data_IF_618122753409
#
_entry.id   IF_618122753409
#
_cell.length_a   1.000
_cell.length_b   1.000
_cell.length_c   1.000
_cell.angle_alpha   90.00
_cell.angle_beta   90.00
_cell.angle_gamma   90.00
#
_symmetry.space_group_name_H-M   'P 1'
#
loop_
_entity.id
_entity.type
_entity.pdbx_description
1 polymer ?
#
# COMPACT_ATOMS: atom_id res chain seq x y z
N UNK A 1 -3.23 13.23 -7.14
CA UNK A 1 -4.30 13.27 -6.12
C UNK A 1 -5.35 12.27 -6.12
N UNK A 2 -5.15 11.24 -4.77
CA UNK A 2 -6.11 10.11 -4.50
C UNK A 2 -7.60 10.26 -4.71
N UNK A 3 -8.28 10.31 -4.97
CA UNK A 3 -10.24 10.68 -5.17
C UNK A 3 -10.72 9.76 -4.07
N UNK A 4 -11.75 10.06 -3.19
CA UNK A 4 -12.27 8.96 -2.42
C UNK A 4 -13.69 9.24 -2.57
N UNK A 5 -14.09 8.37 -2.73
CA UNK A 5 -15.82 7.64 -3.29
C UNK A 5 -16.60 6.94 -1.96
N UNK A 6 -17.50 7.34 -1.72
CA UNK A 6 -18.40 6.77 -0.30
C UNK A 6 -18.49 7.59 1.08
N UNK A 7 -18.73 6.64 1.57
CA UNK A 7 -20.00 5.44 1.73
C UNK A 7 -21.12 5.74 1.08
N UNK A 8 -21.67 4.69 0.87
CA UNK A 8 -23.21 4.63 0.51
C UNK A 8 -23.77 5.27 1.32
N UNK A 9 -24.62 6.23 0.45
CA UNK A 9 -25.75 6.83 1.58
C UNK A 9 -26.56 6.11 3.09
N UNK A 10 -27.07 5.19 2.36
CA UNK A 10 -27.79 4.18 2.72
C UNK A 10 -27.08 2.85 3.61
N UNK A 11 -25.57 2.97 3.56
CA UNK A 11 -24.93 1.92 4.62
C UNK A 11 -25.53 2.73 6.30
N UNK A 12 -25.09 2.02 7.48
CA UNK A 12 -24.68 1.64 8.42
C UNK A 12 -23.82 2.84 9.03
N UNK A 13 -22.65 2.34 8.45
CA UNK A 13 -21.63 3.38 8.78
C UNK A 13 -21.34 4.14 7.59
N UNK A 14 -22.34 5.21 7.54
CA UNK A 14 -22.69 6.39 6.45
C UNK A 14 -21.59 7.81 6.96
N UNK A 15 -20.90 7.79 7.76
CA UNK A 15 -20.71 9.25 8.51
C UNK A 15 -19.57 9.06 8.46
N UNK A 16 -19.06 10.67 7.84
CA UNK A 16 -17.40 10.83 7.56
C UNK A 16 -16.33 10.30 8.41
N UNK A 17 -14.91 10.09 8.13
CA UNK A 17 -14.28 9.52 8.32
C UNK A 17 -13.16 11.01 9.14
N UNK A 18 -12.43 10.74 9.76
CA UNK A 18 -11.53 12.04 10.32
C UNK A 18 -10.46 11.90 9.31
N UNK A 19 -9.81 13.35 9.77
CA UNK A 19 -8.94 14.21 8.83
C UNK A 19 -7.63 13.02 8.86
N UNK A 20 -7.33 12.48 10.31
CA UNK A 20 -6.06 11.85 10.48
C UNK A 20 -6.42 10.39 9.66
N UNK A 21 -7.66 9.76 9.57
CA UNK A 21 -7.46 8.58 9.02
C UNK A 21 -7.52 9.03 7.27
N UNK A 22 -8.03 10.20 6.95
CA UNK A 22 -8.18 10.27 5.54
C UNK A 22 -6.53 10.82 5.29
N UNK A 23 -5.56 10.88 5.98
CA UNK A 23 -4.18 11.71 5.74
C UNK A 23 -3.84 10.18 6.09
N UNK A 24 -3.77 8.55 6.49
CA UNK A 24 -3.56 7.87 6.27
C UNK A 24 -3.48 6.98 5.40
N UNK A 25 -5.05 6.97 4.50
CA UNK A 25 -5.63 6.36 3.63
C UNK A 25 -5.00 6.90 2.42
N UNK A 26 -5.08 8.30 2.24
CA UNK A 26 -4.60 9.37 1.19
C UNK A 26 -2.80 8.89 0.84
N UNK A 27 -1.72 8.68 2.15
CA UNK A 27 -0.54 8.34 1.78
C UNK A 27 -0.41 6.77 1.86
N UNK A 28 -1.17 6.08 1.90
CA UNK A 28 -1.12 4.75 1.27
C UNK A 28 -1.76 4.39 0.00
N UNK A 29 -2.67 5.20 -0.44
CA UNK A 29 -2.64 5.11 -2.00
C UNK A 29 -1.83 5.73 -2.54
N UNK A 30 -1.22 7.04 -2.35
CA UNK A 30 0.23 7.37 -3.03
C UNK A 30 0.57 6.44 -3.16
N UNK A 31 1.57 5.98 -1.97
CA UNK A 31 2.40 4.36 -1.88
C UNK A 31 2.15 3.31 -2.51
N UNK A 32 0.87 2.62 -2.60
CA UNK A 32 0.32 2.14 -3.38
C UNK A 32 0.05 1.89 -5.39
N UNK A 33 0.35 3.38 -5.77
CA UNK A 33 -0.68 3.79 -7.02
C UNK A 33 -1.91 3.56 -7.33
N UNK A 34 -2.22 3.94 -5.93
CA UNK A 34 -4.36 3.37 -6.20
C UNK A 34 -5.19 4.91 -6.34
N UNK A 35 -5.84 5.24 -7.45
CA UNK A 35 -6.21 6.15 -8.24
C UNK A 35 -7.66 6.11 -7.60
N UNK A 36 -8.21 5.42 -6.62
CA UNK A 36 -9.64 5.75 -5.94
C UNK A 36 -9.67 4.61 -5.02
N UNK A 37 -9.77 5.53 -3.61
CA UNK A 37 -10.02 4.89 -2.25
C UNK A 37 -11.89 4.58 -2.20
N UNK A 38 -12.27 3.82 -2.43
CA UNK A 38 -13.92 3.53 -2.57
C UNK A 38 -14.16 3.18 -1.05
N UNK A 39 -15.05 3.99 -0.25
CA UNK A 39 -14.78 3.57 1.41
C UNK A 39 -16.75 3.11 1.21
N UNK A 40 -16.50 1.62 1.78
CA UNK A 40 -17.71 1.05 1.41
C UNK A 40 -18.17 0.77 3.25
N UNK A 41 -17.39 1.05 4.00
CA UNK A 41 -18.48 1.69 5.26
C UNK A 41 -17.31 2.67 6.00
N UNK A 42 -17.77 4.17 5.89
CA UNK A 42 -17.36 4.96 7.11
C UNK A 42 -17.27 4.64 8.45
N UNK A 43 -17.25 6.35 8.99
CA UNK A 43 -17.78 6.19 10.39
C UNK A 43 -18.75 6.18 10.79
N UNK A 44 -18.86 5.50 12.07
CA UNK A 44 -20.29 5.81 12.56
C UNK A 44 -20.43 6.65 14.01
N UNK A 45 -21.87 6.37 14.45
CA UNK A 45 -21.98 6.97 15.60
C UNK A 45 -20.99 6.44 16.60
N UNK A 46 -21.10 7.33 18.01
CA UNK A 46 -20.44 6.84 19.45
C UNK A 46 -21.01 5.91 19.95
N UNK A 47 -20.37 4.63 20.89
CA UNK A 47 -21.15 3.69 21.81
C UNK A 47 -22.60 5.02 22.73
N UNK A 48 -23.25 4.63 22.30
CA UNK A 48 -24.75 4.82 23.60
C UNK A 48 -24.90 6.17 22.61
N UNK A 49 -24.72 6.81 21.44
CA UNK A 49 -25.11 7.97 20.80
C UNK A 49 -25.49 7.66 19.57
N UNK A 50 -26.75 8.13 19.13
CA UNK A 50 -27.47 7.73 17.93
C UNK A 50 -27.60 6.31 17.49
N UNK A 51 -27.90 5.96 16.33
CA UNK A 51 -28.51 4.76 15.86
C UNK A 51 -27.68 4.55 14.76
N UNK A 52 -26.92 5.29 14.00
CA UNK A 52 -26.14 4.63 12.84
C UNK A 52 -24.36 4.32 13.52
N UNK A 53 -25.13 3.10 13.38
CA UNK A 53 -23.58 2.15 14.25
C UNK A 53 -23.75 0.68 14.45
N UNK A 54 -23.31 -0.08 13.97
CA UNK A 54 -22.92 -1.41 13.89
C UNK A 54 -22.10 -2.13 14.47
N UNK A 55 -21.29 -3.11 14.88
CA UNK A 55 -20.44 -3.75 15.67
C UNK A 55 -19.40 -2.77 16.29
N UNK A 56 -18.13 -3.38 16.09
CA UNK A 56 -16.82 -2.92 17.19
C UNK A 56 -16.62 -0.75 17.22
N UNK A 57 -16.45 -0.54 18.36
CA UNK A 57 -15.97 0.74 18.22
C UNK A 57 -15.13 1.65 17.65
N UNK A 58 -13.80 0.76 16.73
CA UNK A 58 -13.17 1.02 15.81
C UNK A 58 -13.45 2.17 15.10
N UNK A 59 -14.45 2.11 14.86
CA UNK A 59 -15.19 3.19 13.47
C UNK A 59 -16.18 4.51 14.14
N UNK A 60 -16.02 4.68 15.52
CA UNK A 60 -16.86 5.65 16.00
C UNK A 60 -16.34 6.92 15.89
N UNK A 61 -17.23 7.75 15.82
CA UNK A 61 -16.47 9.03 15.48
C UNK A 61 -15.24 8.78 13.98
N UNK A 62 -15.69 7.90 13.32
CA UNK A 62 -14.80 8.14 11.67
C UNK A 62 -13.46 7.45 11.88
N UNK A 63 -13.32 6.98 12.63
CA UNK A 63 -11.53 6.63 13.51
C UNK A 63 -11.38 4.98 12.37
N UNK A 64 -11.89 4.58 11.30
CA UNK A 64 -12.11 3.65 10.50
C UNK A 64 -12.92 3.64 9.82
N UNK A 65 -12.59 2.83 8.44
CA UNK A 65 -12.91 2.32 7.09
C UNK A 65 -12.76 1.24 6.37
N UNK A 66 -13.45 0.67 6.37
CA UNK A 66 -13.58 -0.40 5.35
C UNK A 66 -13.42 -0.16 3.96
N UNK A 67 -12.35 0.30 2.99
CA UNK A 67 -12.00 0.53 1.71
C UNK A 67 -11.73 -0.74 0.68
N UNK A 68 -12.26 -0.50 -0.40
CA UNK A 68 -11.60 -1.00 -1.77
C UNK A 68 -10.60 0.13 -2.72
N UNK A 69 -9.50 -0.65 -2.99
CA UNK A 69 -8.45 0.14 -3.76
C UNK A 69 -8.48 0.13 -4.83
N UNK A 70 -8.72 1.07 -5.99
CA UNK A 70 -9.09 0.74 -7.29
C UNK A 70 -8.09 1.72 -7.83
N UNK A 71 -7.59 0.62 -8.97
CA UNK A 71 -6.47 1.10 -10.03
C UNK A 71 -7.25 1.23 -11.63
N UNK A 72 -7.31 2.38 -12.18
CA UNK A 72 -7.86 2.60 -13.53
C UNK A 72 -9.61 2.51 -13.11
N UNK A 73 -10.04 2.12 -12.31
CA UNK A 73 -11.49 2.20 -12.13
C UNK A 73 -11.95 0.87 -11.74
N UNK A 74 -10.66 -0.30 -11.59
CA UNK A 74 -10.59 -1.68 -11.00
C UNK A 74 -10.42 -1.81 -9.65
N UNK A 75 -11.29 -2.55 -8.81
CA UNK A 75 -11.08 -2.60 -7.57
C UNK A 75 -9.92 -3.72 -6.82
N UNK A 76 -8.35 -3.50 -6.72
CA UNK A 76 -7.59 -4.45 -6.59
C UNK A 76 -8.42 -5.89 -5.54
N UNK A 77 -7.80 -7.29 -5.86
CA UNK A 77 -8.12 -8.61 -5.09
C UNK A 77 -6.70 -8.98 -4.77
N UNK A 78 -7.06 -9.73 -3.01
CA UNK A 78 -6.33 -10.88 -2.62
C UNK A 78 -7.07 -11.75 -2.79
N UNK A 79 -6.42 -12.99 -1.94
CA UNK A 79 -6.63 -14.00 -1.57
C UNK A 79 -6.23 -14.22 0.06
N UNK A 80 -6.53 -15.55 1.13
CA UNK A 80 -6.21 -15.69 1.82
C UNK A 80 -4.59 -16.06 2.10
N UNK A 81 -4.56 -16.75 0.58
CA UNK A 81 -2.63 -17.38 0.60
C UNK A 81 -1.71 -16.23 -0.10
N UNK A 82 -2.44 -15.17 -0.95
CA UNK A 82 -1.57 -13.72 -1.54
C UNK A 82 -2.16 -13.18 -1.38
N UNK A 83 -1.72 -11.63 -1.96
CA UNK A 83 -1.97 -10.39 -1.78
C UNK A 83 -1.77 -9.67 -3.47
N UNK A 84 -2.07 -9.01 -3.98
CA UNK A 84 -1.67 -8.25 -5.26
C UNK A 84 -0.33 -7.21 -4.62
N UNK A 85 0.79 -6.99 -5.57
CA UNK A 85 1.45 -6.23 -4.82
C UNK A 85 1.48 -4.67 -4.45
N UNK A 86 0.30 -4.54 -5.18
CA UNK A 86 -0.54 -2.86 -4.85
C UNK A 86 -1.17 -3.06 -3.60
N UNK A 87 -1.70 -3.94 -3.15
CA UNK A 87 -2.30 -4.87 -1.72
C UNK A 87 -1.29 -4.43 -0.37
N UNK A 88 -0.38 -4.98 -0.94
CA UNK A 88 0.66 -5.14 0.15
C UNK A 88 1.46 -3.68 0.06
N UNK A 89 1.56 -3.23 -0.80
CA UNK A 89 2.29 -1.74 -0.41
C UNK A 89 1.26 -0.60 -0.04
N UNK A 90 -0.08 -0.87 -0.27
CA UNK A 90 -0.97 -0.17 0.25
C UNK A 90 -1.16 -0.50 2.04
N UNK A 91 -1.39 -1.79 2.19
CA UNK A 91 -1.16 -2.29 3.95
C UNK A 91 -0.22 -1.89 4.35
N UNK A 92 1.08 -1.53 4.03
CA UNK A 92 2.63 -1.54 4.64
C UNK A 92 2.49 0.41 4.97
N UNK A 93 2.04 0.78 3.38
CA UNK A 93 2.48 2.25 3.75
C UNK A 93 1.21 2.52 4.56
N UNK A 94 0.13 2.06 4.65
CA UNK A 94 -1.39 2.51 5.63
C UNK A 94 -0.60 2.31 7.62
N UNK A 95 -0.11 1.34 7.56
CA UNK A 95 0.62 0.77 9.06
C UNK A 95 2.02 1.71 9.15
N UNK A 96 2.65 2.05 8.29
CA UNK A 96 3.46 2.74 8.28
C UNK A 96 2.74 4.46 8.76
N UNK A 97 1.99 4.77 7.86
CA UNK A 97 1.36 6.16 8.07
C UNK A 97 0.50 6.43 9.95
N UNK A 98 0.21 5.17 10.52
CA UNK A 98 -0.22 4.92 11.91
C UNK A 98 -1.77 4.39 12.05
N UNK A 99 -1.41 3.67 11.10
CA UNK A 99 -3.26 2.88 11.02
C UNK A 99 -2.59 1.94 12.06
N UNK A 100 -3.36 1.25 12.84
CA UNK A 100 -2.74 0.32 14.22
C UNK A 100 -3.64 -0.70 13.62
N UNK A 101 -5.07 -0.73 13.56
CA UNK A 101 -6.15 -1.71 13.01
C UNK A 101 -5.73 -2.03 11.74
N UNK A 102 -5.97 -3.00 10.88
CA UNK A 102 -6.12 -4.02 9.41
C UNK A 102 -6.57 -4.96 9.36
N UNK A 103 -7.48 -5.41 8.78
CA UNK A 103 -8.38 -5.93 8.89
C UNK A 103 -8.25 -6.74 7.32
N UNK A 104 -8.00 -8.08 6.68
CA UNK A 104 -8.44 -8.60 5.35
C UNK A 104 -8.53 -10.03 5.30
N UNK A 105 -9.35 -10.58 4.47
CA UNK A 105 -9.62 -12.09 3.98
C UNK A 105 -10.69 -12.61 3.97
N UNK A 106 -10.92 -13.05 2.98
CA UNK A 106 -11.87 -13.54 1.73
C UNK A 106 -13.23 -14.10 2.69
N UNK A 107 -13.05 -14.96 4.16
CA UNK A 107 -13.72 -14.85 4.85
C UNK A 107 -14.44 -13.69 6.52
N UNK A 108 -13.77 -12.86 5.62
CA UNK A 108 -13.94 -11.66 6.65
C UNK A 108 -14.91 -10.46 5.19
N UNK A 109 -14.62 -9.63 4.67
CA UNK A 109 -14.88 -9.42 3.80
C UNK A 109 -14.95 -9.01 2.35
N UNK A 110 -14.94 -10.53 2.03
CA UNK A 110 -14.48 -10.75 0.61
C UNK A 110 -13.20 -10.51 0.62
N UNK A 111 -12.76 -10.66 -1.38
CA UNK A 111 -11.20 -10.49 -1.52
C UNK A 111 -10.58 -9.15 -1.92
N UNK A 112 -12.03 -7.90 -2.18
CA UNK A 112 -11.42 -6.94 -2.06
C UNK A 112 -11.20 -5.37 -1.32
N UNK A 113 -12.24 -6.26 0.32
CA UNK A 113 -12.43 -4.92 0.96
C UNK A 113 -11.03 -5.17 1.96
N UNK A 114 -10.31 -4.01 2.45
CA UNK A 114 -9.79 -3.89 3.69
C UNK A 114 -10.29 -3.02 4.79
N UNK A 115 -10.04 -3.37 6.22
CA UNK A 115 -10.55 -2.42 7.36
C UNK A 115 -9.32 -1.78 7.26
N UNK A 116 -9.05 -0.49 7.22
CA UNK A 116 -8.40 0.67 8.16
C UNK A 116 -8.79 1.57 9.53
N UNK A 117 -7.82 1.57 10.41
CA UNK A 117 -8.41 2.49 11.17
C UNK A 117 -7.56 2.29 12.42
N UNK A 118 -8.08 2.65 13.63
CA UNK A 118 -6.93 2.81 14.77
C UNK A 118 -7.77 1.70 15.63
N UNK A 119 -7.08 1.80 17.00
CA UNK A 119 -7.87 1.61 18.07
C UNK A 119 -9.26 1.62 18.46
N UNK A 120 -9.50 0.71 19.61
CA UNK A 120 -11.17 0.92 19.51
C UNK A 120 -11.22 2.27 20.80
N UNK A 121 -10.42 2.86 20.70
CA UNK A 121 -10.49 4.18 21.56
C UNK A 121 -9.31 5.17 21.23
N UNK A 122 -9.01 6.38 21.27
CA UNK A 122 -8.07 7.08 21.30
C UNK A 122 -6.58 6.75 21.81
N UNK A 123 -6.90 6.12 23.27
CA UNK A 123 -5.67 6.12 24.00
C UNK A 123 -5.11 4.21 23.75
N UNK A 124 -6.50 3.14 22.61
CA UNK A 124 -5.92 2.25 22.36
C UNK A 124 -4.77 2.09 20.89
N UNK A 125 -3.40 2.26 21.04
CA UNK A 125 -2.17 2.22 20.23
C UNK A 125 -2.36 1.00 20.06
N UNK A 126 -3.09 -0.57 20.32
CA UNK A 126 -2.67 -1.72 20.10
C UNK A 126 -2.42 -2.18 18.32
N UNK A 127 -1.48 -2.20 17.95
CA UNK A 127 -1.39 -2.75 16.60
C UNK A 127 -1.79 -4.29 16.44
N UNK A 128 -2.70 -4.39 15.85
CA UNK A 128 -3.38 -5.63 15.32
C UNK A 128 -3.82 -5.84 13.76
N UNK A 129 -3.51 -7.28 13.67
CA UNK A 129 -4.13 -7.61 12.09
C UNK A 129 -5.26 -8.69 12.61
N UNK A 130 -6.46 -8.57 11.91
CA UNK A 130 -7.20 -9.88 11.48
C UNK A 130 -7.82 -10.49 9.76
N UNK A 131 -8.19 -11.46 10.15
CA UNK A 131 -8.99 -12.05 9.07
C UNK A 131 -10.03 -12.64 9.04
N UNK A 132 -10.75 -14.03 8.97
CA UNK A 132 -11.58 -14.02 8.39
C UNK A 132 -12.38 -14.34 9.82
N UNK A 133 -13.25 -13.82 9.45
CA UNK A 133 -15.02 -13.89 10.62
C UNK A 133 -14.34 -12.60 11.41
N UNK A 134 -13.65 -11.66 11.51
CA UNK A 134 -12.52 -10.69 12.33
C UNK A 134 -11.98 -11.15 13.37
N UNK A 135 -11.34 -12.27 13.40
CA UNK A 135 -10.11 -12.86 14.29
C UNK A 135 -9.00 -12.56 14.05
N UNK A 136 -8.03 -11.98 14.75
CA UNK A 136 -6.75 -11.87 14.49
C UNK A 136 -6.01 -13.56 14.00
N UNK A 137 -6.07 -14.21 14.91
CA UNK A 137 -5.52 -16.06 14.57
C UNK A 137 -6.15 -16.23 13.08
N UNK A 138 -6.87 -15.51 12.56
CA UNK A 138 -6.83 -15.93 10.81
C UNK A 138 -6.47 -14.42 10.38
N UNK A 139 -5.35 -13.96 10.20
CA UNK A 139 -5.45 -12.94 9.59
C UNK A 139 -4.71 -13.57 8.34
N UNK A 140 -4.90 -13.25 6.96
CA UNK A 140 -3.97 -14.11 6.45
C UNK A 140 -1.91 -13.78 6.65
N UNK A 141 -1.48 -14.63 6.29
CA UNK A 141 -0.24 -14.31 6.46
C UNK A 141 0.67 -12.76 5.74
N UNK A 142 0.52 -13.06 4.84
CA UNK A 142 0.77 -11.73 3.96
C UNK A 142 0.39 -10.53 4.88
N UNK A 143 -1.16 -10.10 5.26
CA UNK A 143 -1.18 -9.04 5.43
C UNK A 143 -0.82 -9.07 7.17
N UNK A 144 -0.24 -9.90 7.87
CA UNK A 144 0.66 -9.69 9.24
C UNK A 144 2.00 -9.36 8.80
N UNK A 145 2.90 -9.60 7.77
CA UNK A 145 3.97 -9.46 7.36
C UNK A 145 3.98 -8.01 6.48
N UNK A 146 3.16 -7.07 5.64
CA UNK A 146 3.12 -6.29 5.19
C UNK A 146 2.77 -5.55 6.28
N UNK A 147 1.80 -5.55 7.23
CA UNK A 147 1.48 -4.22 8.55
C UNK A 147 2.61 -4.00 9.22
N UNK A 148 3.25 -5.43 9.77
CA UNK A 148 4.27 -5.24 10.43
C UNK A 148 5.93 -4.66 10.04
N UNK A 149 6.23 -5.00 9.09
CA UNK A 149 6.58 -3.96 8.29
C UNK A 149 6.69 -2.49 8.48
N UNK A 150 5.40 -2.09 8.02
CA UNK A 150 5.02 -0.72 8.18
C UNK A 150 5.24 -0.20 9.59
N UNK A 151 4.57 -0.78 10.56
CA UNK A 151 4.62 -0.15 11.61
C UNK A 151 6.20 -0.60 12.21
N UNK A 152 7.15 -1.32 11.75
CA UNK A 152 8.44 -1.18 12.15
C UNK A 152 9.35 0.18 11.30
N UNK A 153 9.11 0.32 10.42
CA UNK A 153 9.10 1.10 9.82
C UNK A 153 9.42 2.39 10.08
N UNK A 154 8.29 2.83 11.31
CA UNK A 154 8.93 4.09 12.18
C UNK A 154 8.04 5.03 11.74
N UNK A 155 7.17 5.09 11.10
CA UNK A 155 6.20 6.22 10.38
C UNK A 155 7.02 7.24 9.55
N UNK A 156 8.47 6.69 8.67
CA UNK A 156 8.76 7.01 7.56
C UNK A 156 7.65 6.03 6.88
N UNK A 157 6.52 7.02 6.25
CA UNK A 157 5.98 6.64 4.75
C UNK A 157 7.19 6.51 4.19
N UNK A 158 7.90 5.87 3.32
CA UNK A 158 8.58 6.42 2.09
C UNK A 158 7.55 6.71 1.65
N UNK A 159 7.99 8.10 1.08
CA UNK A 159 7.01 8.78 -0.51
C UNK A 159 7.29 7.35 -0.90
N UNK A 160 6.26 6.49 -1.59
CA UNK A 160 6.38 6.07 -2.91
C UNK A 160 6.40 7.13 -3.92
N UNK A 161 7.56 6.87 -4.72
CA UNK A 161 7.10 7.98 -5.87
C UNK A 161 5.78 8.17 -6.31
N UNK A 162 5.14 9.64 -6.02
CA UNK A 162 4.63 10.05 -6.73
C UNK A 162 5.68 9.25 -8.21
N UNK A 163 4.49 8.74 -8.72
CA UNK A 163 4.86 8.50 -10.39
C UNK A 163 5.16 9.60 -11.00
N UNK A 164 6.15 9.86 -11.07
CA UNK A 164 6.27 10.25 -12.43
C UNK A 164 6.93 8.47 -12.71
N UNK A 165 6.07 8.18 -14.35
CA UNK A 165 6.08 6.95 -14.01
C UNK A 165 7.39 6.84 -14.78
N UNK A 166 7.90 6.09 -14.37
CA UNK A 166 8.82 5.83 -15.03
C UNK A 166 8.70 5.02 -16.17
N UNK A 167 9.48 5.72 -17.02
CA UNK A 167 9.28 5.39 -18.49
C UNK A 167 10.84 4.62 -18.82
N UNK A 168 10.46 4.06 -20.01
CA UNK A 168 11.44 3.52 -21.02
C UNK A 168 13.12 4.68 -20.77
N UNK A 169 14.19 4.30 -20.42
CA UNK A 169 14.95 5.67 -20.29
C UNK A 169 16.62 4.88 -19.14
N UNK A 170 17.08 6.29 -19.25
CA UNK A 170 17.84 6.13 -18.40
C UNK A 170 18.31 6.19 -17.10
N UNK A 171 18.81 6.09 -16.19
CA UNK A 171 18.80 5.90 -14.45
C UNK A 171 19.80 6.00 -14.26
N UNK A 172 20.13 6.72 -12.54
CA UNK A 172 21.00 6.21 -12.04
C UNK A 172 20.49 5.82 -11.21
N UNK A 173 21.41 5.29 -9.91
CA UNK A 173 20.90 4.58 -8.80
C UNK A 173 21.33 5.51 -7.86
N UNK A 174 19.88 5.81 -7.03
CA UNK A 174 20.57 7.23 -6.05
C UNK A 174 20.23 6.65 -4.44
N UNK A 175 20.34 5.23 -4.32
CA UNK A 175 19.87 4.61 -3.15
C UNK A 175 21.69 4.50 -2.91
N UNK A 176 21.96 5.32 -1.15
CA UNK A 176 23.52 5.39 -0.56
C UNK A 176 24.27 4.00 0.15
N UNK A 177 23.45 3.20 -0.09
CA UNK A 177 23.90 1.74 0.14
C UNK A 177 23.89 0.78 -0.64
N UNK A 178 23.48 1.50 -1.78
CA UNK A 178 23.08 0.46 -3.12
C UNK A 178 21.99 0.09 -3.08
N UNK A 179 21.33 -0.43 -4.61
CA UNK A 179 20.46 -1.02 -5.07
C UNK A 179 20.28 -2.38 -5.26
N UNK A 180 19.25 -3.00 -4.79
CA UNK A 180 19.54 -4.67 -5.19
C UNK A 180 19.05 -5.32 -6.33
N UNK A 181 19.70 -5.35 -7.20
CA UNK A 181 19.20 -6.17 -8.82
C UNK A 181 18.68 -7.71 -8.57
N UNK A 182 17.54 -8.22 -8.42
CA UNK A 182 16.67 -9.37 -8.33
C UNK A 182 16.21 -9.93 -9.67
N UNK A 183 16.12 -11.23 -9.70
CA UNK A 183 15.65 -12.34 -10.27
C UNK A 183 13.72 -11.63 -10.62
N UNK A 184 13.15 -10.79 -9.86
CA UNK A 184 12.15 -10.64 -10.06
C UNK A 184 11.12 -9.41 -9.09
N UNK A 185 10.38 -9.26 -9.71
CA UNK A 185 9.89 -7.55 -9.09
C UNK A 185 8.74 -7.62 -7.89
N UNK A 186 10.05 -8.05 -7.17
CA UNK A 186 9.56 -7.85 -5.94
C UNK A 186 10.65 -8.32 -4.46
N UNK A 187 10.60 -8.29 -3.21
CA UNK A 187 11.49 -8.64 -1.95
C UNK A 187 11.81 -10.53 -2.01
N UNK A 188 10.72 -11.04 -1.95
CA UNK A 188 10.41 -12.21 -2.05
C UNK A 188 11.52 -13.09 -3.30
N UNK A 189 12.03 -12.02 -4.68
CA UNK A 189 13.12 -13.01 -5.22
C UNK A 189 14.53 -12.80 -4.32
N UNK A 190 15.47 -14.05 -4.77
CA UNK A 190 16.45 -13.52 -4.23
C UNK A 190 17.56 -12.17 -4.90
N UNK A 191 18.43 -11.62 -4.16
CA UNK A 191 19.11 -10.42 -4.12
C UNK A 191 20.03 -11.17 -5.49
N UNK A 192 20.39 -10.71 -6.88
CA UNK A 192 21.49 -11.28 -7.58
C UNK A 192 22.46 -10.15 -7.23
N UNK A 193 22.50 -9.05 -7.61
CA UNK A 193 23.93 -8.02 -7.05
C UNK A 193 23.72 -6.98 -6.86
N UNK A 194 24.18 -5.85 -5.56
CA UNK A 194 24.02 -5.05 -4.98
C UNK A 194 24.37 -4.12 -6.11
N UNK A 195 23.79 -3.13 -6.92
CA UNK A 195 24.68 -1.84 -7.64
C UNK A 195 24.79 -0.69 -6.84
N UNK A 196 26.00 -0.10 -6.87
CA UNK A 196 26.54 0.98 -6.12
C UNK A 196 25.85 2.14 -6.23
N UNK A 197 25.54 3.12 -5.11
CA UNK A 197 25.01 4.81 -5.46
C UNK A 197 25.90 4.51 -6.89
N UNK A 198 25.12 5.93 -7.78
CA UNK A 198 25.46 6.84 -8.85
C UNK A 198 25.36 5.60 -10.54
N UNK A 199 25.46 4.26 -9.94
CA UNK A 199 25.51 3.41 -11.16
C UNK A 199 24.45 3.67 -12.16
N UNK A 200 24.80 4.18 -13.49
CA UNK A 200 23.79 4.30 -14.30
C UNK A 200 23.72 2.59 -14.71
N UNK A 201 21.99 2.63 -15.42
CA UNK A 201 21.15 1.73 -15.64
C UNK A 201 20.06 2.14 -16.70
N UNK A 202 19.75 1.16 -17.94
CA UNK A 202 18.30 1.49 -18.80
C UNK A 202 17.31 0.67 -18.18
N UNK A 203 16.51 1.23 -18.19
CA UNK A 203 15.34 0.70 -17.71
C UNK A 203 14.36 0.77 -18.62
N UNK A 204 13.53 -0.65 -19.20
CA UNK A 204 13.85 -1.21 -20.38
C UNK A 204 12.35 -1.05 -20.24
N UNK A 205 11.28 -1.86 -18.99
CA UNK A 205 9.88 -2.14 -18.91
C UNK A 205 9.54 -1.65 -17.42
N UNK A 206 8.47 -1.13 -17.12
CA UNK A 206 7.35 -1.41 -15.99
C UNK A 206 7.23 -2.79 -15.71
N UNK A 207 7.76 -3.13 -14.57
CA UNK A 207 6.65 -4.56 -14.28
C UNK A 207 5.41 -4.19 -14.49
N UNK A 208 4.44 -5.77 -15.09
CA UNK A 208 3.35 -5.51 -14.90
C UNK A 208 2.17 -6.27 -13.75
N UNK A 209 3.45 -6.97 -12.91
CA UNK A 209 3.16 -7.17 -11.78
C UNK A 209 3.11 -6.69 -10.85
N UNK A 210 4.18 -5.42 -10.36
CA UNK A 210 4.34 -4.49 -9.54
C UNK A 210 5.15 -3.59 -10.15
N UNK A 211 3.96 -2.01 -10.46
CA UNK A 211 4.18 -1.15 -11.15
C UNK A 211 5.37 -0.03 -10.46
N UNK A 212 6.37 -0.80 -9.10
CA UNK A 212 7.00 -0.12 -8.25
C UNK A 212 8.49 -0.84 -8.69
N UNK A 213 8.49 -1.90 -9.15
CA UNK A 213 9.97 -2.28 -10.01
C UNK A 213 9.46 -2.15 -11.24
N UNK A 214 10.74 -2.28 -11.71
CA UNK A 214 10.95 -1.86 -13.45
C UNK A 214 12.31 -3.18 -13.71
N UNK A 215 12.12 -3.90 -15.16
CA UNK A 215 12.89 -4.17 -15.56
C UNK A 215 14.32 -3.45 -15.90
N UNK A 216 15.57 -3.93 -15.88
CA UNK A 216 16.54 -3.23 -16.08
C UNK A 216 17.54 -3.82 -17.46
N UNK A 217 18.51 -3.25 -18.17
CA UNK A 217 19.45 -3.66 -18.63
C UNK A 217 20.45 -2.44 -18.18
N UNK A 218 21.71 -3.37 -17.12
CA UNK A 218 23.06 -2.43 -16.49
C UNK A 218 24.08 -2.04 -17.27
N UNK A 219 24.24 -3.15 -18.32
CA UNK A 219 25.29 -3.18 -18.97
C UNK A 219 25.22 -2.52 -20.47
N UNK A 220 23.93 -1.92 -20.59
CA UNK A 220 23.80 -1.41 -21.50
C UNK A 220 24.09 -2.32 -22.63
N UNK A 221 23.93 -3.44 -22.99
CA UNK A 221 24.32 -4.76 -24.21
C UNK A 221 23.07 -5.14 -24.96
N UNK A 222 21.78 -4.40 -24.19
CA UNK A 222 20.04 -5.01 -24.79
C UNK A 222 20.14 -6.31 -23.83
N UNK A 223 20.75 -6.65 -23.24
CA UNK A 223 20.25 -8.32 -22.11
C UNK A 223 19.83 -7.82 -21.35
N UNK A 224 18.88 -8.44 -20.17
CA UNK A 224 17.80 -7.77 -19.14
C UNK A 224 18.97 -8.64 -17.94
N UNK A 225 19.10 -7.76 -16.99
CA UNK A 225 20.30 -8.12 -15.85
C UNK A 225 18.51 -8.45 -14.97
N UNK A 226 17.97 -8.26 -14.76
CA UNK A 226 16.20 -8.16 -13.98
C UNK A 226 15.65 -7.22 -13.62
N UNK A 227 15.37 -7.13 -12.18
CA UNK A 227 14.63 -5.91 -11.46
C UNK A 227 14.92 -5.14 -10.45
N UNK A 228 14.90 -3.83 -10.48
CA UNK A 228 14.87 -2.94 -9.39
C UNK A 228 13.71 -2.33 -8.51
N UNK A 229 14.33 -2.04 -7.61
CA UNK A 229 12.80 -0.53 -7.15
C UNK A 229 12.93 0.67 -7.81
N UNK A 230 11.89 0.82 -7.72
CA UNK A 230 11.85 2.04 -9.13
C UNK A 230 12.08 3.10 -7.90
N UNK A 231 11.74 3.26 -6.96
CA UNK A 231 11.77 4.41 -5.84
C UNK A 231 13.37 4.84 -5.68
N UNK A 232 14.47 3.97 -6.08
CA UNK A 232 15.86 4.39 -5.70
C UNK A 232 16.10 4.92 -6.88
N UNK A 233 15.45 5.40 -8.22
CA UNK A 233 16.13 6.04 -9.39
C UNK A 233 15.72 7.02 -9.90
N UNK A 234 17.08 7.88 -10.40
CA UNK A 234 16.48 9.39 -11.03
C UNK A 234 17.02 9.12 -12.25
N UNK A 235 16.18 9.91 -12.98
CA UNK A 235 16.63 9.98 -14.56
C UNK A 235 17.55 10.86 -14.49
N UNK A 236 18.35 10.04 -15.65
CA UNK A 236 19.44 11.06 -16.20
C UNK A 236 19.48 11.66 -17.34
N UNK A 237 19.27 12.99 -17.54
CA UNK A 237 18.86 13.92 -18.44
C UNK A 237 19.89 13.86 -19.44
N UNK A 238 19.48 13.84 -20.85
CA UNK A 238 20.38 13.67 -21.92
C UNK A 238 21.53 14.91 -21.97
N UNK A 239 22.48 15.21 -21.65
CA UNK A 239 23.20 16.10 -21.71
C UNK A 239 22.97 16.69 -23.51
N UNK A 240 22.91 18.29 -23.63
CA UNK A 240 22.32 18.89 -24.73
C UNK A 240 23.80 18.58 -25.41
N UNK A 241 23.51 18.27 -26.91
CA UNK A 241 24.35 18.27 -28.18
C UNK A 241 25.06 19.43 -28.32
#
# INVERSE_FOLDING_TARGET
MTSFAGPPADAIRNKPITNELRNVLDAAATAAGVDTIRITSGGQDALGHGTRRTGSTRHDLGRAADVQCLVNGQALTFTDAAASPGILRFVTAAAAAGATGIGAGVGYMGNRTIHVGFGTSVDDHTRLTWGAGGRSATAPQWLRDAAQDGWDGGGIVPPGPAAAAVHPGRYAVIARDGLKLRGGPGTNFDPERTLPAGTELSVVAVSNVDPAWVRVDVEGDGLLDGYVFAAFLAEVEAAPA
#
